data_IF_748656568153
#
_entry.id   IF_748656568153
#
_cell.length_a   1.000
_cell.length_b   1.000
_cell.length_c   1.000
_cell.angle_alpha   90.00
_cell.angle_beta   90.00
_cell.angle_gamma   90.00
#
_symmetry.space_group_name_H-M   'P 1'
#
loop_
_entity.id
_entity.type
_entity.pdbx_description
1 polymer ?
#
# COMPACT_ATOMS: atom_id res chain seq x y z
N UNK A 1 -14.81 7.02 10.33
CA UNK A 1 -13.59 7.27 10.80
C UNK A 1 -13.85 6.18 12.04
N UNK A 2 -12.94 5.17 12.80
CA UNK A 2 -13.29 5.00 14.07
C UNK A 2 -12.57 6.04 14.69
N UNK A 3 -13.31 6.17 16.22
CA UNK A 3 -12.32 6.73 17.28
C UNK A 3 -11.63 5.54 17.52
N UNK A 4 -10.60 6.81 18.19
CA UNK A 4 -9.31 6.37 19.10
C UNK A 4 -9.21 5.11 20.12
N UNK A 5 -10.50 5.87 21.01
CA UNK A 5 -11.14 4.44 22.07
C UNK A 5 -12.18 3.23 21.22
N UNK A 6 -12.21 3.52 20.32
CA UNK A 6 -12.76 2.28 19.21
C UNK A 6 -11.40 1.35 18.46
N UNK A 7 -10.82 2.02 18.61
CA UNK A 7 -9.26 1.82 18.09
C UNK A 7 -8.71 0.81 19.00
N UNK A 8 -7.88 1.60 19.73
CA UNK A 8 -7.65 0.67 20.93
C UNK A 8 -8.57 -0.30 21.71
N UNK A 9 -9.96 -0.09 21.96
CA UNK A 9 -10.80 -1.04 22.40
C UNK A 9 -10.34 -2.35 20.99
N UNK A 10 -10.36 -2.35 20.05
CA UNK A 10 -10.15 -3.57 18.94
C UNK A 10 -8.99 -3.53 18.90
N UNK A 11 -7.72 -2.70 18.72
CA UNK A 11 -6.29 -3.39 19.22
C UNK A 11 -6.44 -4.36 20.82
N UNK A 12 -6.32 -3.88 21.48
CA UNK A 12 -6.07 -4.44 22.74
C UNK A 12 -7.00 -6.05 23.27
N UNK A 13 -8.48 -5.67 22.80
CA UNK A 13 -9.38 -6.75 23.07
C UNK A 13 -9.07 -8.08 22.08
N UNK A 14 -8.05 -7.62 20.75
CA UNK A 14 -7.66 -8.56 19.51
C UNK A 14 -6.27 -9.20 20.73
N UNK A 15 -5.40 -8.45 20.58
CA UNK A 15 -4.46 -8.66 21.27
C UNK A 15 -4.12 -9.42 22.52
N UNK A 16 -5.30 -9.07 23.16
CA UNK A 16 -4.85 -9.96 24.73
C UNK A 16 -6.62 -11.36 24.62
N UNK A 17 -6.79 -11.19 23.73
CA UNK A 17 -8.16 -12.34 23.64
C UNK A 17 -9.23 -11.78 24.99
N UNK A 18 -9.46 -10.52 25.28
CA UNK A 18 -10.16 -10.17 26.59
C UNK A 18 -11.20 -9.51 26.50
N UNK A 19 -12.46 -9.56 26.86
CA UNK A 19 -13.80 -8.67 26.39
C UNK A 19 -13.62 -7.89 27.50
N UNK A 20 -14.53 -6.55 27.85
CA UNK A 20 -14.68 -6.08 28.78
C UNK A 20 -15.11 -4.17 28.49
N UNK A 21 -14.57 -3.61 29.21
CA UNK A 21 -14.80 -2.26 29.00
C UNK A 21 -12.86 -1.98 29.00
N UNK A 22 -12.64 -0.64 28.37
CA UNK A 22 -11.83 -0.42 27.47
C UNK A 22 -10.49 -0.05 28.50
N UNK A 23 -10.55 0.05 29.73
CA UNK A 23 -9.81 -0.08 30.81
C UNK A 23 -9.56 -1.59 30.92
N UNK A 24 -10.60 -2.72 31.37
CA UNK A 24 -9.86 -3.96 31.36
C UNK A 24 -9.25 -4.89 30.11
N UNK A 25 -9.22 -4.55 29.40
CA UNK A 25 -8.48 -4.83 27.79
C UNK A 25 -7.25 -4.43 27.84
N UNK A 26 -7.29 -2.92 27.66
CA UNK A 26 -5.57 -2.41 28.17
C UNK A 26 -5.17 -2.87 29.00
N UNK A 27 -5.65 -3.01 30.11
CA UNK A 27 -5.00 -3.66 31.30
C UNK A 27 -4.75 -5.24 31.12
N UNK A 28 -5.78 -5.76 30.71
CA UNK A 28 -5.20 -7.32 30.32
C UNK A 28 -4.11 -7.17 29.17
N UNK A 29 -4.50 -6.95 28.04
CA UNK A 29 -2.86 -6.99 27.17
C UNK A 29 -1.82 -6.20 27.90
N UNK A 30 -1.95 -5.08 28.61
CA UNK A 30 -0.41 -4.75 28.81
C UNK A 30 0.21 -5.56 30.30
N UNK A 31 -0.84 -6.31 31.29
CA UNK A 31 -0.59 -7.16 32.20
C UNK A 31 0.14 -8.58 31.22
N UNK A 32 -0.66 -8.89 30.48
CA UNK A 32 -0.15 -10.37 29.45
C UNK A 32 1.28 -9.88 28.82
N UNK A 33 1.75 -8.48 28.21
CA UNK A 33 3.06 -8.55 28.17
C UNK A 33 3.92 -7.91 28.87
N UNK A 34 3.88 -7.13 30.13
CA UNK A 34 4.88 -7.08 31.44
C UNK A 34 4.94 -8.11 32.32
N UNK A 35 4.11 -9.27 32.54
CA UNK A 35 3.95 -10.61 33.49
C UNK A 35 3.72 -9.92 34.62
N UNK A 36 3.27 -8.58 34.85
CA UNK A 36 2.46 -7.70 36.08
C UNK A 36 1.33 -8.01 36.44
N UNK A 37 1.02 -8.23 37.82
CA UNK A 37 -0.10 -8.81 37.77
C UNK A 37 -0.43 -7.41 39.49
N UNK A 38 -1.72 -6.45 39.84
CA UNK A 38 -1.81 -6.07 40.88
C UNK A 38 -1.14 -4.36 40.77
N UNK A 39 -0.30 -4.00 39.74
CA UNK A 39 -0.35 -2.92 39.77
C UNK A 39 -1.35 -1.96 39.01
N UNK A 40 -1.21 -0.25 38.89
CA UNK A 40 -1.77 0.53 38.39
C UNK A 40 -1.87 0.57 36.75
N UNK A 41 -2.78 1.19 35.80
CA UNK A 41 -3.14 0.74 34.20
C UNK A 41 -1.75 1.58 34.06
N UNK A 42 -1.11 2.84 34.53
CA UNK A 42 -0.20 3.55 34.42
C UNK A 42 1.51 3.13 34.40
N UNK A 43 1.11 2.13 35.28
CA UNK A 43 2.68 1.67 35.84
C UNK A 43 2.94 0.84 35.03
N UNK A 44 1.49 -0.65 34.38
CA UNK A 44 1.37 -1.26 33.06
C UNK A 44 2.33 -0.75 31.97
N UNK A 45 2.07 0.56 31.53
CA UNK A 45 2.11 1.28 30.63
C UNK A 45 3.69 1.17 30.74
N UNK A 46 3.89 1.84 31.73
CA UNK A 46 5.68 2.09 32.20
C UNK A 46 6.56 1.10 32.48
N UNK A 47 6.10 0.11 32.98
CA UNK A 47 6.66 -1.53 32.90
C UNK A 47 7.12 -2.33 31.48
N UNK A 48 5.78 -2.33 30.55
CA UNK A 48 6.45 -2.28 28.94
C UNK A 48 7.37 -0.90 28.16
N UNK A 49 7.30 -0.34 28.44
CA UNK A 49 7.96 0.40 27.73
C UNK A 49 9.26 0.99 28.30
N UNK A 50 9.32 0.18 29.60
CA UNK A 50 11.07 0.35 30.22
C UNK A 50 11.49 -1.29 29.71
N UNK A 51 10.43 -2.32 29.30
CA UNK A 51 11.24 -3.39 28.75
C UNK A 51 11.85 -3.36 27.08
N UNK A 52 10.79 -2.28 26.96
CA UNK A 52 11.41 -1.35 25.44
C UNK A 52 12.83 -1.14 25.47
N UNK A 53 13.33 -0.67 26.56
CA UNK A 53 14.43 0.42 26.42
C UNK A 53 14.19 1.79 26.63
N UNK A 54 12.93 2.32 26.82
CA UNK A 54 12.59 3.79 27.17
C UNK A 54 12.52 3.81 28.61
N UNK A 55 13.36 4.00 29.55
CA UNK A 55 13.52 4.25 30.49
C UNK A 55 13.72 5.60 31.74
N UNK A 56 13.61 6.48 30.56
CA UNK A 56 13.92 7.75 30.84
C UNK A 56 12.19 8.83 30.66
N UNK A 57 11.79 9.84 31.18
CA UNK A 57 10.84 10.68 31.24
C UNK A 57 10.03 10.28 31.39
N UNK A 58 8.71 11.53 31.36
CA UNK A 58 7.28 10.66 32.15
C UNK A 58 6.34 9.81 31.27
N UNK A 59 5.26 9.42 31.32
CA UNK A 59 4.75 8.15 30.39
C UNK A 59 4.22 8.45 29.14
N UNK A 60 4.14 9.70 28.88
CA UNK A 60 3.79 10.29 27.39
C UNK A 60 4.96 10.31 26.16
N UNK A 61 5.87 11.21 26.85
CA UNK A 61 7.48 11.42 26.75
C UNK A 61 7.79 10.16 26.07
N UNK A 62 7.58 8.49 26.50
CA UNK A 62 8.34 7.32 26.65
C UNK A 62 7.36 6.80 25.10
N UNK A 63 6.40 7.28 25.37
CA UNK A 63 5.34 6.72 24.87
C UNK A 63 5.38 7.44 23.07
N UNK A 64 6.15 9.18 23.50
CA UNK A 64 6.22 9.43 22.06
C UNK A 64 7.12 8.78 21.52
N UNK A 65 8.26 8.24 22.32
CA UNK A 65 9.72 8.16 22.29
C UNK A 65 9.69 6.93 21.44
N UNK A 66 8.78 5.71 21.82
CA UNK A 66 9.03 4.92 21.28
C UNK A 66 8.02 4.55 19.99
N UNK A 67 6.89 5.25 19.85
CA UNK A 67 6.13 5.44 18.33
C UNK A 67 7.17 6.36 17.32
N UNK A 68 8.00 7.21 18.16
CA UNK A 68 9.19 7.63 17.11
C UNK A 68 10.36 6.71 16.41
N UNK A 69 10.43 5.89 17.60
CA UNK A 69 11.21 4.56 16.99
C UNK A 69 10.68 3.99 15.67
N UNK A 70 8.87 3.80 15.69
CA UNK A 70 8.53 2.61 14.72
C UNK A 70 8.36 3.75 13.47
N UNK A 71 8.62 5.05 13.72
CA UNK A 71 8.51 5.37 12.47
C UNK A 71 7.35 5.99 12.06
N UNK A 72 6.75 6.89 13.23
CA UNK A 72 5.37 7.51 13.34
C UNK A 72 5.68 8.64 13.59
N UNK A 73 4.77 9.73 12.93
CA UNK A 73 5.34 11.54 13.28
C UNK A 73 3.58 11.74 13.78
N UNK A 74 4.09 13.18 13.90
CA UNK A 74 2.83 13.83 14.45
C UNK A 74 3.18 14.01 15.66
N UNK A 75 1.55 14.32 16.81
CA UNK A 75 1.35 15.10 17.85
C UNK A 75 0.91 13.08 18.64
N UNK A 76 0.98 13.26 19.73
CA UNK A 76 0.66 12.15 20.84
C UNK A 76 -0.73 11.18 20.05
N UNK A 77 -1.96 12.05 19.84
CA UNK A 77 -2.52 11.39 19.68
C UNK A 77 -2.81 10.69 17.61
N UNK A 78 -2.11 11.46 17.09
CA UNK A 78 -1.93 11.39 15.40
C UNK A 78 -0.38 10.20 15.63
N UNK A 79 0.19 9.40 16.64
CA UNK A 79 1.33 8.55 16.47
C UNK A 79 0.32 7.44 17.02
N UNK A 80 -0.62 8.06 17.90
CA UNK A 80 -1.85 6.82 18.70
C UNK A 80 -1.93 6.05 18.09
N UNK A 81 -3.09 6.98 17.26
CA UNK A 81 -3.78 6.57 16.47
C UNK A 81 -3.09 5.71 14.95
N UNK A 82 -1.94 6.28 14.48
CA UNK A 82 -1.83 5.39 13.47
C UNK A 82 -0.88 4.16 14.10
N UNK A 83 -0.50 3.82 15.17
CA UNK A 83 0.32 2.82 15.62
C UNK A 83 -1.34 1.91 15.97
N UNK A 84 -2.40 2.37 16.50
CA UNK A 84 -3.02 1.01 16.98
C UNK A 84 -3.99 0.80 15.93
N UNK A 85 -4.00 1.60 14.67
CA UNK A 85 -4.23 1.56 13.24
C UNK A 85 -3.31 0.16 12.79
N UNK A 86 -2.16 0.06 13.09
CA UNK A 86 -1.23 -1.35 12.55
C UNK A 86 -1.03 -1.73 13.43
N UNK A 87 -2.11 -2.32 14.31
CA UNK A 87 -2.19 -3.13 15.48
C UNK A 87 -2.04 -3.21 16.93
N UNK A 88 -1.14 -1.71 17.14
CA UNK A 88 -1.02 -1.81 18.64
C UNK A 88 -0.45 -2.31 19.53
N UNK A 89 0.78 -3.26 18.78
CA UNK A 89 1.65 -4.50 19.76
C UNK A 89 2.81 -3.54 20.09
N UNK A 90 2.97 -4.09 21.38
CA UNK A 90 4.59 -4.05 22.00
C UNK A 90 4.87 -5.62 22.31
N UNK A 91 6.84 -5.52 21.54
CA UNK A 91 7.45 -6.59 21.69
C UNK A 91 8.30 -6.56 19.79
N UNK A 92 9.02 -7.72 19.49
CA UNK A 92 9.17 -7.76 18.09
C UNK A 92 7.68 -7.51 17.25
N UNK A 93 8.33 -6.15 16.47
CA UNK A 93 7.02 -6.14 16.09
C UNK A 93 8.20 -5.57 14.29
N UNK A 94 6.97 -5.58 13.11
CA UNK A 94 7.81 -5.48 11.89
C UNK A 94 6.73 -4.38 10.71
N UNK A 95 6.98 -3.49 9.89
CA UNK A 95 6.16 -2.92 9.45
C UNK A 95 7.08 -2.92 7.87
N UNK A 96 5.87 -2.72 7.36
CA UNK A 96 6.34 -2.93 5.25
C UNK A 96 6.34 -1.36 5.42
N UNK A 97 7.52 -1.06 4.74
CA UNK A 97 7.31 0.81 3.98
C UNK A 97 7.31 0.45 2.37
N UNK A 98 6.99 0.85 1.40
CA UNK A 98 6.68 1.20 0.39
C UNK A 98 7.67 2.04 0.02
N UNK A 99 8.94 2.16 -0.72
CA UNK A 99 9.90 2.81 -0.66
C UNK A 99 10.22 3.66 -2.42
N UNK A 100 9.04 2.99 -3.16
CA UNK A 100 9.12 3.80 -4.50
C UNK A 100 8.16 3.62 -5.42
N UNK A 101 7.30 5.10 -5.47
CA UNK A 101 5.68 5.05 -5.98
C UNK A 101 5.38 4.07 -7.39
N UNK A 102 4.99 2.70 -6.90
CA UNK A 102 5.04 1.83 -7.61
C UNK A 102 3.54 1.52 -8.30
N UNK A 103 3.67 1.89 -9.71
CA UNK A 103 3.16 2.05 -11.00
C UNK A 103 3.67 2.11 -12.35
N UNK A 104 2.64 1.65 -13.33
CA UNK A 104 2.95 1.52 -14.67
C UNK A 104 2.13 2.82 -15.80
N UNK A 105 2.87 3.51 -16.68
CA UNK A 105 2.26 4.36 -17.17
C UNK A 105 1.10 3.25 -18.88
N UNK A 106 0.15 3.58 -18.82
CA UNK A 106 -0.44 2.88 -20.00
C UNK A 106 -0.80 3.91 -21.18
N UNK A 107 -0.31 3.73 -22.32
CA UNK A 107 -0.56 4.62 -23.50
C UNK A 107 -1.30 3.72 -24.60
N UNK A 108 -2.15 2.78 -25.13
CA UNK A 108 -2.59 2.15 -25.82
C UNK A 108 -2.86 3.21 -26.76
N UNK A 109 -2.44 2.76 -28.28
CA UNK A 109 -1.98 1.25 -28.53
C UNK A 109 -1.22 1.03 -28.47
N UNK A 110 0.21 2.04 -28.03
CA UNK A 110 2.00 2.11 -28.07
C UNK A 110 2.53 1.24 -26.45
N UNK A 111 1.54 0.88 -25.55
CA UNK A 111 1.56 -0.10 -24.96
C UNK A 111 0.63 -1.08 -24.22
N UNK A 112 0.64 -2.58 -24.55
CA UNK A 112 0.30 -3.59 -25.04
C UNK A 112 0.25 -3.80 -23.39
N UNK A 113 1.44 -3.89 -22.57
CA UNK A 113 1.32 -4.09 -21.20
C UNK A 113 1.88 -3.18 -20.15
N UNK A 114 0.90 -2.94 -18.86
CA UNK A 114 1.45 -2.36 -17.69
C UNK A 114 1.94 -3.48 -17.10
N UNK A 115 2.84 -3.93 -16.70
CA UNK A 115 3.84 -4.33 -15.29
C UNK A 115 4.33 -3.53 -14.65
N UNK A 116 3.82 -3.43 -13.22
CA UNK A 116 4.60 -2.39 -12.32
C UNK A 116 5.55 -3.37 -11.82
N UNK A 117 6.84 -2.38 -10.79
CA UNK A 117 7.22 -3.48 -9.73
C UNK A 117 7.72 -1.85 -8.50
N UNK A 118 7.70 -2.68 -7.46
CA UNK A 118 8.08 -1.74 -6.00
C UNK A 118 8.62 -2.53 -5.34
N UNK A 119 9.20 -1.85 -4.62
CA UNK A 119 10.61 -2.21 -3.62
C UNK A 119 9.86 -1.92 -2.24
N UNK A 120 9.72 -2.65 -1.31
CA UNK A 120 9.22 -2.93 -0.21
C UNK A 120 10.38 -3.33 1.14
N UNK A 121 10.36 -2.29 2.13
CA UNK A 121 11.80 -2.63 2.93
C UNK A 121 10.41 -3.13 4.20
N UNK A 122 11.39 -3.90 5.08
CA UNK A 122 10.95 -3.97 6.47
C UNK A 122 11.38 -3.57 7.37
N UNK A 123 11.10 -2.64 8.09
CA UNK A 123 11.57 -2.63 9.38
C UNK A 123 11.07 -3.17 10.77
N UNK A 124 12.41 -3.86 10.92
CA UNK A 124 11.78 -4.50 12.45
C UNK A 124 12.06 -3.71 13.52
N UNK A 125 11.24 -3.74 14.86
CA UNK A 125 11.69 -3.53 16.12
C UNK A 125 11.48 -3.96 17.34
N UNK A 126 12.34 -3.42 18.36
CA UNK A 126 11.80 -4.46 19.71
C UNK A 126 12.71 -6.23 19.50
N UNK A 127 12.94 -6.30 18.87
CA UNK A 127 13.96 -7.59 18.57
C UNK A 127 15.11 -7.71 19.50
N UNK A 128 15.20 -8.74 20.33
CA UNK A 128 16.25 -9.26 20.55
C UNK A 128 17.29 -9.34 20.31
N UNK A 129 18.02 -9.08 19.69
CA UNK A 129 19.27 -8.84 18.80
C UNK A 129 19.31 -8.50 17.04
N UNK A 130 19.97 -9.48 16.11
CA UNK A 130 19.94 -9.36 14.86
C UNK A 130 18.42 -10.38 14.03
N UNK A 131 17.71 -9.72 13.29
CA UNK A 131 16.82 -10.35 12.84
C UNK A 131 17.96 -11.07 11.52
N UNK A 132 17.77 -12.23 11.16
CA UNK A 132 18.20 -13.04 10.60
C UNK A 132 17.73 -13.72 9.31
N UNK A 133 16.46 -13.68 9.56
CA UNK A 133 15.44 -14.22 8.31
C UNK A 133 14.05 -13.52 8.22
N UNK A 134 13.99 -13.24 6.77
CA UNK A 134 12.67 -12.51 6.03
C UNK A 134 11.89 -13.48 5.44
N UNK A 135 10.88 -13.55 5.74
CA UNK A 135 10.17 -14.70 4.96
C UNK A 135 9.19 -13.93 4.41
N UNK A 136 9.10 -13.50 2.96
CA UNK A 136 7.73 -12.63 2.33
C UNK A 136 7.51 -13.61 1.58
N UNK A 137 6.16 -13.37 1.53
CA UNK A 137 4.85 -13.65 0.83
C UNK A 137 3.66 -12.65 0.60
N UNK A 138 3.38 -13.46 -0.23
CA UNK A 138 1.65 -12.85 -1.07
C UNK A 138 0.74 -13.31 -1.21
N UNK A 139 -0.34 -12.52 0.20
CA UNK A 139 -1.38 -13.50 0.43
C UNK A 139 -2.34 -13.46 -0.22
N UNK A 140 -2.80 -12.55 -1.22
CA UNK A 140 -3.62 -12.43 -2.08
C UNK A 140 -3.51 -11.20 -3.48
N UNK A 141 -4.26 -11.15 -4.61
CA UNK A 141 -3.54 -9.92 -5.32
C UNK A 141 -2.59 -11.05 -7.06
N UNK A 142 -2.94 -10.42 -7.86
CA UNK A 142 -2.15 -10.74 -8.70
C UNK A 142 -0.78 -9.98 -8.86
N UNK A 143 0.04 -10.94 -7.94
CA UNK A 143 1.73 -9.90 -7.80
C UNK A 143 2.71 -11.03 -7.27
N UNK A 144 3.45 -10.94 -7.70
CA UNK A 144 4.41 -11.74 -7.28
C UNK A 144 5.92 -11.27 -6.85
N UNK A 145 6.60 -11.77 -5.91
CA UNK A 145 7.83 -11.80 -5.17
C UNK A 145 8.91 -11.79 -6.30
N UNK A 146 9.71 -10.92 -6.64
CA UNK A 146 10.51 -11.00 -8.19
C UNK A 146 12.20 -11.50 -7.45
N UNK A 147 12.55 -10.82 -6.13
CA UNK A 147 13.84 -10.34 -5.67
C UNK A 147 13.94 -10.61 -4.05
N UNK A 148 14.44 -10.67 -3.75
CA UNK A 148 14.63 -10.08 -2.28
C UNK A 148 14.62 -11.40 -0.97
N UNK A 149 13.85 -11.97 -1.04
CA UNK A 149 13.79 -13.12 -0.26
C UNK A 149 14.56 -13.31 0.66
N UNK A 150 14.85 -13.82 2.24
CA UNK A 150 15.76 -13.52 3.04
C UNK A 150 16.33 -12.28 3.46
N UNK A 151 15.67 -11.11 2.64
CA UNK A 151 16.71 -10.07 3.29
C UNK A 151 14.87 -8.98 3.41
N UNK A 152 15.77 -8.19 4.65
CA UNK A 152 14.62 -7.02 4.77
C UNK A 152 14.21 -6.14 3.86
N UNK A 153 14.21 -6.34 2.57
CA UNK A 153 13.53 -5.74 1.54
C UNK A 153 13.19 -6.50 0.19
N UNK A 154 11.93 -6.55 -0.33
CA UNK A 154 11.62 -7.51 -1.25
C UNK A 154 11.19 -6.56 -2.25
N UNK A 155 11.27 -7.02 -4.11
CA UNK A 155 10.70 -6.74 -5.17
C UNK A 155 9.58 -7.15 -5.50
N UNK A 156 8.55 -6.39 -5.38
CA UNK A 156 7.07 -7.24 -5.52
C UNK A 156 7.08 -6.53 -7.62
N UNK A 157 6.22 -7.89 -8.06
CA UNK A 157 6.08 -7.29 -9.73
C UNK A 157 4.49 -7.21 -9.53
N UNK A 158 3.87 -6.58 -10.15
CA UNK A 158 2.45 -6.73 -10.74
C UNK A 158 2.05 -6.94 -12.22
N UNK A 159 0.76 -7.12 -12.93
CA UNK A 159 0.59 -7.56 -14.18
C UNK A 159 1.22 -8.24 -14.79
N UNK A 160 1.72 -9.50 -14.67
CA UNK A 160 2.83 -9.97 -15.08
C UNK A 160 2.39 -11.39 -16.09
N UNK A 161 0.99 -11.69 -15.47
CA UNK A 161 0.14 -12.66 -15.77
C UNK A 161 -0.98 -12.62 -17.05
N UNK A 162 -1.49 -11.29 -16.35
CA UNK A 162 -2.74 -10.89 -17.32
C UNK A 162 -2.32 -9.36 -17.20
N UNK A 163 -2.10 -8.29 -18.07
CA UNK A 163 -1.82 -6.79 -17.79
C UNK A 163 -2.84 -6.58 -17.75
N UNK A 164 -3.32 -5.96 -17.02
CA UNK A 164 -4.41 -5.02 -16.76
C UNK A 164 -4.54 -3.67 -16.89
N UNK A 165 -5.32 -3.31 -17.51
CA UNK A 165 -5.75 -1.92 -17.67
C UNK A 165 -6.20 -1.36 -16.19
N UNK A 166 -5.65 -1.70 -15.09
CA UNK A 166 -6.65 -1.03 -13.72
C UNK A 166 -5.31 -1.15 -12.60
N UNK A 167 -5.15 -0.18 -11.39
CA UNK A 167 -4.71 -0.55 -10.47
C UNK A 167 -4.76 -1.85 -9.91
N UNK A 168 -3.57 -2.22 -9.14
CA UNK A 168 -3.66 -3.80 -8.66
C UNK A 168 -3.66 -3.74 -7.50
N UNK A 169 -4.65 -3.84 -6.45
CA UNK A 169 -4.04 -4.21 -5.32
C UNK A 169 -3.31 -5.49 -4.58
N UNK A 170 -2.89 -5.71 -3.92
CA UNK A 170 -2.06 -7.17 -3.18
C UNK A 170 -1.91 -7.11 -1.99
N UNK A 171 -1.67 -8.12 -1.22
CA UNK A 171 -1.58 -8.18 -0.20
C UNK A 171 -0.25 -8.45 -0.01
N UNK A 172 0.76 -8.16 1.06
CA UNK A 172 2.17 -8.04 1.52
C UNK A 172 2.49 -8.57 2.59
N UNK A 173 2.66 -9.90 3.09
CA UNK A 173 3.24 -10.31 4.46
C UNK A 173 4.66 -10.77 4.47
N UNK A 174 4.91 -9.43 5.72
CA UNK A 174 6.27 -10.35 5.98
C UNK A 174 6.83 -11.11 7.65
N UNK A 175 7.04 -12.32 7.87
CA UNK A 175 7.36 -12.87 8.89
C UNK A 175 9.27 -12.58 9.35
N UNK A 176 8.80 -11.89 10.37
CA UNK A 176 10.61 -11.61 10.74
C UNK A 176 11.16 -12.27 12.02
N UNK A 177 12.25 -13.14 12.14
CA UNK A 177 12.85 -14.24 12.75
C UNK A 177 14.39 -13.37 13.58
N UNK A 178 14.33 -13.48 15.03
CA UNK A 178 15.83 -13.26 15.42
C UNK A 178 16.63 -14.28 15.71
N UNK A 179 18.02 -14.53 15.57
CA UNK A 179 19.15 -15.59 15.82
C UNK A 179 19.05 -15.62 17.24
N UNK A 180 18.64 -15.25 18.26
CA UNK A 180 19.02 -14.93 19.75
C UNK A 180 17.07 -15.26 20.16
N UNK A 181 16.57 -15.86 20.82
CA UNK A 181 15.40 -15.98 21.83
C UNK A 181 14.31 -16.33 21.00
N UNK A 182 14.61 -16.74 19.43
CA UNK A 182 13.06 -17.34 18.94
C UNK A 182 11.73 -16.15 19.03
N UNK A 183 12.55 -14.62 18.81
CA UNK A 183 11.39 -13.46 18.60
C UNK A 183 10.89 -13.26 17.19
N UNK A 184 9.38 -13.67 17.24
CA UNK A 184 9.10 -13.74 16.00
C UNK A 184 8.05 -12.60 15.87
N UNK A 185 8.29 -11.44 14.62
CA UNK A 185 7.13 -10.45 14.18
C UNK A 185 6.80 -10.82 12.95
N UNK A 186 5.35 -11.08 12.15
CA UNK A 186 4.71 -10.71 11.20
C UNK A 186 4.06 -10.02 11.10
N UNK A 187 3.76 -9.00 9.60
CA UNK A 187 3.08 -8.10 9.34
C UNK A 187 2.22 -8.05 8.19
N UNK A 188 0.93 -8.03 8.13
CA UNK A 188 0.76 -7.93 6.67
C UNK A 188 -0.16 -6.37 5.88
N UNK A 189 0.48 -6.19 5.10
CA UNK A 189 -0.54 -4.94 4.59
C UNK A 189 -1.04 -4.58 2.98
N UNK A 190 -1.56 -4.24 3.25
CA UNK A 190 -1.94 -3.96 1.65
C UNK A 190 -1.73 -2.89 0.83
N UNK A 191 -1.14 -2.85 -0.40
CA UNK A 191 -0.69 -1.89 -1.18
C UNK A 191 -1.53 -2.62 -2.25
N UNK A 192 -1.57 -1.03 -3.12
CA UNK A 192 -1.89 -0.66 -4.48
C UNK A 192 -0.60 -0.24 -5.28
N UNK A 193 -0.40 -1.07 -6.72
CA UNK A 193 0.41 -0.20 -7.64
C UNK A 193 -0.75 0.43 -8.74
N UNK A 194 -0.27 1.56 -8.79
CA UNK A 194 -1.24 2.35 -9.63
C UNK A 194 -1.22 2.40 -11.26
N UNK A 195 -2.13 2.06 -11.79
CA UNK A 195 -2.42 2.18 -13.74
C UNK A 195 -2.12 4.02 -13.55
N UNK A 196 -1.72 4.48 -14.32
CA UNK A 196 -1.67 5.88 -15.06
C UNK A 196 -1.88 5.52 -16.76
N UNK A 197 -2.84 6.03 -16.81
CA UNK A 197 -3.68 5.91 -17.94
C UNK A 197 -2.84 7.73 -18.35
N UNK A 198 -1.97 7.84 -19.31
CA UNK A 198 -1.68 9.22 -20.29
C UNK A 198 -2.14 9.45 -21.51
N UNK A 199 -3.22 8.36 -21.92
CA UNK A 199 -4.17 8.80 -23.49
C UNK A 199 -4.28 10.32 -23.17
N UNK A 200 -4.05 11.10 -24.50
CA UNK A 200 -4.68 11.68 -25.02
C UNK A 200 -5.68 12.16 -25.68
N UNK A 201 -6.91 12.34 -25.50
CA UNK A 201 -7.99 12.49 -26.31
C UNK A 201 -8.01 13.15 -27.72
N UNK A 202 -8.19 12.74 -28.47
CA UNK A 202 -8.22 12.77 -29.56
C UNK A 202 -8.96 14.54 -30.04
N UNK A 203 -7.80 15.13 -30.45
CA UNK A 203 -8.29 16.66 -30.47
C UNK A 203 -8.00 17.21 -32.31
N UNK A 204 -9.73 17.56 -32.12
CA UNK A 204 -9.07 18.08 -33.85
C UNK A 204 -8.29 19.62 -34.10
N UNK A 205 -7.23 19.39 -34.67
CA UNK A 205 -6.47 20.67 -35.49
C UNK A 205 -6.35 21.32 -36.33
N UNK A 206 -7.01 20.16 -37.54
CA UNK A 206 -6.94 20.04 -39.16
C UNK A 206 -8.08 21.60 -39.29
N UNK A 207 -7.80 22.40 -40.26
CA UNK A 207 -8.49 23.11 -40.90
C UNK A 207 -9.66 22.60 -41.27
N UNK A 208 -11.21 23.68 -40.77
CA UNK A 208 -12.14 23.51 -41.00
C UNK A 208 -12.88 22.16 -42.44
N UNK A 209 -13.15 21.09 -41.82
CA UNK A 209 -13.53 20.30 -43.87
C UNK A 209 -14.29 21.09 -44.38
N UNK A 210 -13.45 21.77 -45.80
CA UNK A 210 -14.42 22.23 -46.69
C UNK A 210 -15.46 21.28 -46.99
N UNK A 211 -16.90 21.60 -47.30
CA UNK A 211 -17.47 21.11 -48.08
C UNK A 211 -17.03 20.53 -49.43
N UNK A 212 -17.14 19.53 -49.82
CA UNK A 212 -16.59 19.19 -51.45
C UNK A 212 -18.05 18.66 -52.37
N UNK A 213 -18.15 19.63 -52.94
CA UNK A 213 -18.66 19.04 -54.49
C UNK A 213 -18.24 17.96 -54.83
N UNK A 214 -18.77 16.90 -55.34
CA UNK A 214 -18.57 15.91 -55.68
C UNK A 214 -19.49 15.17 -56.79
N UNK A 215 -18.90 15.16 -58.03
CA UNK A 215 -20.02 15.20 -59.08
C UNK A 215 -20.00 13.68 -59.24
N UNK A 216 -21.32 13.37 -59.47
CA UNK A 216 -21.59 11.79 -59.99
C UNK A 216 -20.99 11.19 -61.02
N UNK A 217 -20.05 10.57 -60.52
CA UNK A 217 -19.21 9.16 -61.35
C UNK A 217 -17.49 9.85 -60.87
N UNK A 218 -17.20 10.91 -60.32
CA UNK A 218 -15.56 11.31 -59.69
C UNK A 218 -15.34 10.06 -59.11
N UNK A 219 -14.04 9.87 -59.14
CA UNK A 219 -13.51 8.92 -58.03
C UNK A 219 -13.24 9.71 -56.69
N UNK A 220 -13.91 9.04 -55.42
CA UNK A 220 -13.28 9.83 -54.41
C UNK A 220 -12.13 9.28 -54.03
N UNK A 221 -10.74 10.42 -54.00
CA UNK A 221 -9.84 10.37 -53.01
C UNK A 221 -9.84 9.98 -51.51
N UNK A 222 -9.44 9.30 -50.76
CA UNK A 222 -9.42 9.37 -49.37
C UNK A 222 -9.20 10.67 -48.85
N UNK A 223 -9.69 10.74 -48.05
CA UNK A 223 -9.35 12.40 -46.98
C UNK A 223 -8.17 11.79 -46.21
N UNK A 224 -7.34 11.82 -45.81
CA UNK A 224 -6.19 11.62 -45.07
C UNK A 224 -6.80 12.30 -43.79
N UNK A 225 -7.54 11.86 -43.17
CA UNK A 225 -8.22 12.40 -41.00
C UNK A 225 -6.83 12.09 -40.62
N UNK A 226 -5.81 11.50 -40.77
CA UNK A 226 -5.61 11.03 -39.21
C UNK A 226 -4.07 12.48 -39.25
N UNK A 227 -4.06 13.33 -40.57
CA UNK A 227 -3.52 14.75 -39.80
C UNK A 227 -4.24 15.59 -38.79
N UNK A 228 -5.82 15.66 -39.01
CA UNK A 228 -6.24 16.07 -38.69
C UNK A 228 -6.73 16.71 -37.16
N UNK A 229 -6.36 15.18 -36.72
CA UNK A 229 -6.31 15.42 -35.10
C UNK A 229 -4.65 14.88 -34.49
N UNK A 230 -4.73 15.44 -33.42
CA UNK A 230 -3.94 15.38 -32.36
C UNK A 230 -4.21 14.12 -30.87
N UNK A 231 -3.46 13.41 -30.35
CA UNK A 231 -4.27 12.91 -29.33
C UNK A 231 -3.46 10.97 -29.63
N UNK A 232 -3.22 10.60 -28.38
CA UNK A 232 -2.35 8.66 -28.46
C UNK A 232 -4.13 7.93 -29.12
N UNK A 233 -4.91 7.92 -29.15
CA UNK A 233 -6.07 7.17 -29.47
C UNK A 233 -6.82 7.48 -30.80
N UNK A 234 -5.96 7.21 -32.12
CA UNK A 234 -6.46 7.32 -33.05
C UNK A 234 -7.58 6.26 -33.79
N UNK A 235 -7.77 5.85 -33.39
CA UNK A 235 -8.90 4.81 -33.86
C UNK A 235 -9.85 6.03 -34.50
N UNK A 236 -10.11 5.12 -35.54
CA UNK A 236 -11.74 5.74 -36.66
C UNK A 236 -12.14 4.62 -37.09
N UNK A 237 -13.42 5.04 -36.55
CA UNK A 237 -14.61 4.13 -37.06
C UNK A 237 -15.53 4.54 -38.17
N UNK A 238 -16.03 4.62 -39.22
CA UNK A 238 -16.82 4.81 -40.30
C UNK A 238 -18.39 4.52 -39.49
N UNK A 239 -19.15 5.60 -39.18
CA UNK A 239 -20.29 5.34 -38.30
C UNK A 239 -21.51 5.39 -39.57
N UNK A 240 -21.36 5.61 -40.51
CA UNK A 240 -22.57 6.27 -41.48
C UNK A 240 -22.10 5.32 -42.61
N UNK A 241 -23.33 4.38 -42.99
CA UNK A 241 -23.40 3.86 -44.35
C UNK A 241 -23.40 4.68 -45.96
N UNK A 242 -22.02 4.58 -46.28
CA UNK A 242 -21.83 5.76 -47.57
C UNK A 242 -23.48 5.02 -48.60
N UNK A 243 -23.90 5.91 -49.43
CA UNK A 243 -24.11 6.02 -49.94
C UNK A 243 -23.66 5.23 -51.29
N UNK A 244 -24.05 3.82 -51.41
CA UNK A 244 -23.85 2.68 -52.19
C UNK A 244 -23.85 2.87 -53.52
N UNK A 245 -24.54 4.15 -54.13
CA UNK A 245 -24.99 4.69 -55.70
C UNK A 245 -24.81 6.47 -54.89
N UNK A 246 -23.70 6.76 -55.50
CA UNK A 246 -23.67 8.34 -55.85
C UNK A 246 -24.07 8.22 -57.89
#
# INVERSE_FOLDING_TARGET
MSTLNELQYSAFSTNSGTTGTLNEVTYAYLAQISGLTGIKLNEQWLAVLVAQGFTTGKLNERQMAYWASLGYTGAWNERYYQWLTDGGTFGPSVQIIDNLNSGCVFEPPTTDDCTSTGTYTCVDHGFEGTVIQWLWSIESGDAAIIAGQDTDTVTVQTGATLPTDADVPFVLKVIANSAIFGDVAETEKTFTQDHTDTNVAPVYIGPDIVNRTITQGDTLNPIDAALLFTGTNLTYSLSAGWPADI
#
